data_IF_047610491733
#
_entry.id   IF_047610491733
#
_cell.length_a   1.000
_cell.length_b   1.000
_cell.length_c   1.000
_cell.angle_alpha   90.00
_cell.angle_beta   90.00
_cell.angle_gamma   90.00
#
_symmetry.space_group_name_H-M   'P 1'
#
loop_
_entity.id
_entity.type
_entity.pdbx_description
1 polymer ?
#
# COMPACT_ATOMS: atom_id res chain seq x y z
N UNK A 1 5.95 20.21 -2.98
CA UNK A 1 7.22 18.80 -3.41
C UNK A 1 7.70 18.03 -2.20
N UNK A 2 8.53 18.46 -1.13
CA UNK A 2 9.24 18.19 -0.64
C UNK A 2 8.45 16.87 0.49
N UNK A 3 6.97 17.37 0.88
CA UNK A 3 6.01 16.91 1.70
C UNK A 3 5.30 15.60 0.71
N UNK A 4 4.97 15.48 0.05
CA UNK A 4 4.44 14.59 -0.81
C UNK A 4 6.01 13.67 -1.36
N UNK A 5 6.71 14.02 -1.50
CA UNK A 5 8.23 12.93 -1.37
C UNK A 5 8.33 12.36 -0.11
N UNK A 6 8.00 12.76 0.84
CA UNK A 6 8.58 12.45 2.44
C UNK A 6 7.45 11.27 2.41
N UNK A 7 6.11 11.56 2.03
CA UNK A 7 5.09 10.79 2.66
C UNK A 7 5.32 9.09 1.56
N UNK A 8 5.96 9.62 0.43
CA UNK A 8 6.12 8.83 -0.88
C UNK A 8 7.24 7.31 -0.07
N UNK A 9 8.36 8.23 0.15
CA UNK A 9 9.41 7.36 0.60
C UNK A 9 9.25 6.50 1.99
N UNK A 10 7.84 7.02 2.98
CA UNK A 10 7.49 6.19 3.93
C UNK A 10 6.59 5.30 3.38
N UNK A 11 5.94 5.33 3.03
CA UNK A 11 4.83 4.22 2.37
C UNK A 11 5.94 3.20 1.24
N UNK A 12 6.86 3.73 0.47
CA UNK A 12 8.12 2.65 -0.52
C UNK A 12 9.15 2.07 1.51
N UNK A 13 9.42 2.53 1.91
CA UNK A 13 10.42 1.43 3.34
C UNK A 13 9.34 1.01 4.05
N UNK A 14 7.56 1.38 4.09
CA UNK A 14 6.88 0.43 4.50
C UNK A 14 6.85 -0.92 4.05
N UNK A 15 6.70 -1.10 2.67
CA UNK A 15 6.29 -1.86 1.73
C UNK A 15 7.53 -2.77 1.36
N UNK A 16 8.78 -2.45 1.58
CA UNK A 16 10.05 -2.40 1.78
C UNK A 16 10.76 -3.65 2.68
N UNK A 17 9.85 -3.01 3.66
CA UNK A 17 10.29 -3.90 5.16
C UNK A 17 9.84 -5.25 4.80
N UNK A 18 11.20 -6.50 5.77
CA UNK A 18 11.05 -7.94 5.88
C UNK A 18 10.55 -8.05 7.34
N UNK A 19 10.53 -6.86 8.11
CA UNK A 19 10.43 -6.99 9.75
C UNK A 19 9.59 -8.17 9.66
N UNK A 20 9.37 -8.51 10.64
CA UNK A 20 8.13 -9.79 11.41
C UNK A 20 6.98 -9.04 12.10
N UNK A 21 7.17 -7.73 11.97
CA UNK A 21 6.12 -6.82 12.94
C UNK A 21 5.45 -5.75 11.16
N UNK A 22 5.80 -6.16 10.26
CA UNK A 22 4.93 -5.91 8.80
C UNK A 22 3.79 -6.44 8.57
N UNK A 23 2.89 -6.23 8.77
CA UNK A 23 1.64 -6.61 8.08
C UNK A 23 0.87 -5.71 7.21
N UNK A 24 1.02 -5.60 6.54
CA UNK A 24 0.23 -4.66 5.11
C UNK A 24 -0.75 -5.19 4.55
N UNK A 25 -2.14 -4.63 4.64
CA UNK A 25 -3.35 -5.30 4.21
C UNK A 25 -3.62 -4.45 2.78
N UNK A 26 -4.33 -4.56 2.06
CA UNK A 26 -5.24 -3.37 0.96
C UNK A 26 -6.36 -3.14 0.60
N UNK A 27 -6.45 -2.51 0.80
CA UNK A 27 -8.12 -2.04 0.25
C UNK A 27 -7.94 -0.95 -0.95
N UNK A 28 -9.33 -1.04 -1.79
CA UNK A 28 -9.60 -0.61 -2.52
C UNK A 28 -10.70 0.53 -2.27
N UNK A 29 -10.70 2.21 -2.78
CA UNK A 29 -11.65 2.98 -2.39
C UNK A 29 -11.95 3.75 -3.67
N UNK A 30 -12.83 3.22 -4.62
CA UNK A 30 -12.93 4.08 -5.87
C UNK A 30 -11.31 4.18 -6.88
N UNK A 31 -11.11 5.29 -7.10
CA UNK A 31 -9.87 5.61 -7.81
C UNK A 31 -8.54 5.44 -6.47
N UNK A 32 -8.75 4.93 -5.62
CA UNK A 32 -7.53 4.93 -4.18
C UNK A 32 -7.12 3.40 -3.94
N UNK A 33 -5.76 2.97 -3.81
CA UNK A 33 -5.17 1.97 -3.29
C UNK A 33 -5.35 2.16 -1.82
N UNK A 34 -5.53 1.42 -0.89
CA UNK A 34 -5.33 1.70 0.50
C UNK A 34 -4.01 0.55 1.02
N UNK A 35 -2.92 1.27 1.43
CA UNK A 35 -2.38 0.43 2.60
C UNK A 35 -2.26 0.47 3.77
N UNK A 36 -2.60 -0.36 4.77
CA UNK A 36 -2.94 -0.54 5.90
C UNK A 36 -1.73 -1.05 6.52
N UNK A 37 -1.52 -0.74 7.58
CA UNK A 37 -0.07 -1.24 8.38
C UNK A 37 -0.49 -1.36 9.73
N UNK A 38 -0.91 -2.50 9.94
CA UNK A 38 -1.26 -2.91 11.96
C UNK A 38 -0.39 -2.80 12.54
N UNK A 39 -0.52 -1.90 13.32
CA UNK A 39 0.08 -2.04 14.63
C UNK A 39 -0.77 -2.42 16.29
N UNK A 40 -0.01 -2.39 17.17
CA UNK A 40 -0.66 -2.92 18.21
C UNK A 40 -1.53 -2.16 18.85
N UNK A 41 -1.32 -0.55 18.64
CA UNK A 41 -2.24 0.23 19.19
C UNK A 41 -3.21 0.82 17.80
N UNK A 42 -2.64 1.44 16.92
CA UNK A 42 -3.29 1.74 16.26
C UNK A 42 -3.18 1.35 14.61
N UNK A 43 -3.37 1.43 13.66
CA UNK A 43 -3.66 1.52 12.65
C UNK A 43 -3.09 2.56 11.29
N UNK A 44 -2.06 2.18 10.16
CA UNK A 44 -1.59 3.42 9.92
C UNK A 44 -2.17 3.13 7.96
N UNK A 45 -2.55 4.61 8.01
CA UNK A 45 -2.98 4.26 6.27
C UNK A 45 -2.39 5.29 5.82
N UNK A 46 -2.25 4.52 4.28
CA UNK A 46 -1.77 5.24 2.86
C UNK A 46 -2.78 4.93 2.01
N UNK A 47 -3.48 6.02 1.62
CA UNK A 47 -4.30 6.20 0.53
C UNK A 47 -3.23 6.34 -0.37
N UNK A 48 -3.47 5.95 -1.66
CA UNK A 48 -2.43 6.32 -3.04
C UNK A 48 -3.55 6.42 -4.04
N UNK A 49 -3.93 7.30 -5.06
CA UNK A 49 -4.36 7.36 -6.13
C UNK A 49 -3.65 6.42 -7.09
N UNK A 50 -4.33 5.88 -8.03
CA UNK A 50 -3.68 5.61 -9.05
C UNK A 50 -4.67 5.68 -10.47
N UNK A 51 -3.81 5.28 -11.76
CA UNK A 51 -5.19 4.85 -12.55
C UNK A 51 -5.79 4.13 -12.60
N UNK A 52 -7.40 3.60 -12.88
CA UNK A 52 -8.19 3.09 -12.94
C UNK A 52 -7.81 1.53 -13.29
N UNK A 53 -6.68 1.88 -14.40
CA UNK A 53 -6.59 0.64 -15.22
C UNK A 53 -5.80 -0.32 -14.32
N UNK A 54 -4.84 0.34 -13.48
CA UNK A 54 -3.94 -0.22 -12.70
C UNK A 54 -4.83 -0.57 -11.05
N UNK A 55 -5.59 -0.19 -10.67
CA UNK A 55 -5.98 -0.53 -9.63
C UNK A 55 -7.12 -1.81 -9.91
N UNK A 56 -7.95 -1.93 -11.54
CA UNK A 56 -8.63 -2.81 -11.59
C UNK A 56 -7.83 -4.24 -11.71
N UNK A 57 -6.37 -3.64 -12.46
CA UNK A 57 -5.24 -4.72 -12.02
C UNK A 57 -4.99 -5.95 -11.17
N UNK A 58 -4.65 -4.59 -10.19
CA UNK A 58 -4.46 -5.12 -8.72
C UNK A 58 -5.22 -5.87 -8.36
N UNK A 59 -6.47 -5.16 -8.54
CA UNK A 59 -8.17 -5.69 -8.29
C UNK A 59 -8.38 -7.12 -8.43
N UNK A 60 -8.11 -7.55 -9.42
CA UNK A 60 -8.14 -8.86 -10.47
C UNK A 60 -7.04 -10.37 -9.13
N UNK A 61 -6.22 -9.52 -8.40
CA UNK A 61 -5.24 -10.59 -7.66
C UNK A 61 -5.51 -10.37 -6.13
N UNK A 62 -6.05 -9.59 -5.88
CA UNK A 62 -6.17 -9.25 -4.15
C UNK A 62 -7.35 -8.91 -3.95
N UNK A 63 -8.60 -9.57 -3.06
CA UNK A 63 -9.57 -9.41 -2.66
C UNK A 63 -9.23 -8.12 -1.90
N UNK A 64 -10.49 -7.21 -1.58
CA UNK A 64 -10.38 -6.04 -0.50
C UNK A 64 -10.36 -6.96 0.80
N UNK A 65 -9.48 -6.20 1.53
CA UNK A 65 -8.86 -6.79 2.60
C UNK A 65 -7.41 -7.78 3.03
N UNK A 66 -6.81 -8.27 1.87
CA UNK A 66 -6.38 -8.99 1.68
C UNK A 66 -4.58 -8.74 1.97
N UNK A 67 -4.13 -9.41 2.85
CA UNK A 67 -2.89 -9.16 3.04
C UNK A 67 -1.50 -8.95 2.26
N UNK A 68 -0.96 -8.28 1.79
CA UNK A 68 -0.12 -8.10 -0.10
C UNK A 68 1.32 -8.33 0.96
N UNK A 69 1.98 -7.92 2.47
CA UNK A 69 2.60 -8.32 3.43
C UNK A 69 1.95 -9.22 4.60
N UNK A 70 2.51 -10.12 4.88
CA UNK A 70 2.14 -10.57 6.13
C UNK A 70 3.56 -11.21 6.95
N UNK A 71 3.68 -10.42 8.33
CA UNK A 71 4.65 -11.43 9.04
C UNK A 71 6.23 -10.95 8.46
N UNK A 72 6.35 -9.83 7.54
CA UNK A 72 7.30 -8.86 6.60
C UNK A 72 7.33 -10.38 5.24
N UNK A 73 6.61 -11.06 5.45
CA UNK A 73 6.72 -11.94 3.56
C UNK A 73 5.53 -11.55 2.76
N UNK A 74 5.76 -11.75 1.89
CA UNK A 74 4.88 -10.88 0.48
C UNK A 74 3.67 -12.19 0.05
N UNK A 75 2.76 -11.92 -0.08
CA UNK A 75 1.94 -12.74 0.19
C UNK A 75 1.27 -13.17 -1.40
N UNK A 76 1.89 -12.32 -2.16
CA UNK A 76 1.33 -12.66 -3.76
C UNK A 76 1.99 -11.98 -4.77
N UNK A 77 2.48 -12.71 -6.13
CA UNK A 77 3.39 -11.88 -7.24
C UNK A 77 2.88 -10.39 -7.91
N UNK A 78 1.98 -9.99 -7.36
CA UNK A 78 1.16 -9.00 -7.87
C UNK A 78 2.08 -7.35 -6.58
N UNK A 79 2.74 -8.37 -5.72
CA UNK A 79 3.66 -7.10 -5.12
C UNK A 79 4.51 -6.43 -5.82
N UNK A 80 4.53 -7.48 -7.15
CA UNK A 80 6.13 -6.81 -8.18
C UNK A 80 5.32 -5.70 -8.79
N UNK A 81 4.10 -6.16 -8.84
CA UNK A 81 3.43 -4.76 -9.78
C UNK A 81 2.96 -3.82 -9.46
N UNK A 82 2.64 -3.86 -8.45
CA UNK A 82 2.17 -2.45 -7.60
C UNK A 82 3.50 -1.77 -7.06
N UNK A 83 4.67 -2.15 -6.94
CA UNK A 83 5.68 -1.78 -6.84
C UNK A 83 6.40 -1.09 -8.11
N UNK A 84 5.91 -1.69 -9.19
CA UNK A 84 6.26 -1.02 -10.49
C UNK A 84 5.57 0.01 -10.72
N UNK A 85 4.52 0.07 -10.38
CA UNK A 85 3.38 1.08 -10.51
C UNK A 85 3.66 2.66 -9.66
N UNK A 86 4.54 2.38 -8.77
CA UNK A 86 5.06 3.66 -7.74
C UNK A 86 5.32 4.80 -8.21
N UNK A 87 5.73 4.98 -9.62
CA UNK A 87 5.72 6.25 -10.54
C UNK A 87 4.69 6.64 -10.70
N UNK A 88 3.40 6.45 -10.53
CA UNK A 88 2.24 6.92 -11.20
C UNK A 88 1.29 7.11 -9.80
N UNK A 89 1.64 7.11 -8.72
CA UNK A 89 1.43 7.17 -7.33
C UNK A 89 1.07 8.95 -7.49
N UNK A 90 -0.12 9.40 -7.17
CA UNK A 90 -0.40 10.73 -7.02
C UNK A 90 -1.11 10.74 -5.34
N UNK A 91 -1.11 11.90 -4.66
CA UNK A 91 -2.03 12.66 -3.52
C UNK A 91 -2.23 11.71 -2.41
N UNK A 92 -0.81 10.96 -1.87
CA UNK A 92 -0.84 10.63 -1.20
C UNK A 92 -1.44 10.64 0.57
N UNK A 93 -2.07 10.15 1.05
CA UNK A 93 -2.77 10.59 2.37
C UNK A 93 -2.55 9.48 3.13
N UNK A 94 -2.33 10.41 4.44
CA UNK A 94 -1.66 9.57 5.42
C UNK A 94 -2.56 9.93 6.67
N UNK A 95 -3.43 8.83 7.68
CA UNK A 95 -3.48 9.24 8.46
C UNK A 95 -3.60 7.81 9.33
N UNK A 96 -4.32 7.83 10.70
CA UNK A 96 -3.62 6.88 12.15
C UNK A 96 -5.31 6.99 12.48
N UNK A 97 -5.75 5.82 13.27
CA UNK A 97 -6.97 5.85 13.78
C UNK A 97 -6.46 5.95 15.52
#
# INVERSE_FOLDING_TARGET
>A
MFKEWLKKQQLLLLLRDRGKKNDVAVYFDNDNLIFVKTEKRFNKYFAVRLPKHDIEMIHQYLLDGSFLIYSGVIQSGIYDYVMKTRWKWRDIVIWED
#
